data_IF_088544958659
#
_entry.id   IF_088544958659
#
_cell.length_a   1.000
_cell.length_b   1.000
_cell.length_c   1.000
_cell.angle_alpha   90.00
_cell.angle_beta   90.00
_cell.angle_gamma   90.00
#
_symmetry.space_group_name_H-M   'P 1'
#
loop_
_entity.id
_entity.type
_entity.pdbx_description
1 polymer ?
#
# COMPACT_ATOMS: atom_id res chain seq x y z
N UNK A 1 16.30 -17.71 1.89
CA UNK A 1 14.81 -17.55 1.31
C UNK A 1 14.04 -17.04 2.75
N UNK A 2 13.53 -16.06 2.16
CA UNK A 2 12.83 -15.00 3.61
C UNK A 2 11.26 -15.08 3.04
N UNK A 3 10.31 -14.48 3.86
CA UNK A 3 8.74 -14.68 3.59
C UNK A 3 8.57 -12.95 3.94
N UNK A 4 7.79 -12.55 2.99
CA UNK A 4 7.41 -10.84 3.12
C UNK A 4 6.02 -10.98 3.14
N UNK A 5 5.19 -10.39 4.03
CA UNK A 5 3.58 -10.45 3.80
C UNK A 5 3.44 -8.92 3.78
N UNK A 6 2.69 -7.74 2.71
CA UNK A 6 2.61 -7.05 2.79
C UNK A 6 1.17 -6.56 2.75
N UNK A 7 0.86 -5.82 3.40
CA UNK A 7 -1.06 -6.24 4.45
C UNK A 7 -1.31 -4.22 3.61
N UNK A 8 -2.64 -4.35 2.97
CA UNK A 8 -2.99 -3.36 2.23
C UNK A 8 -4.25 -3.19 2.20
N UNK A 9 -5.58 -2.01 2.01
CA UNK A 9 -6.56 -2.13 2.12
C UNK A 9 -7.08 -2.46 0.81
N UNK A 10 -6.89 -1.78 -0.28
CA UNK A 10 -7.89 -2.08 -1.68
C UNK A 10 -6.83 -2.63 -2.82
N UNK A 11 -6.94 -3.15 -4.20
CA UNK A 11 -6.30 -3.58 -5.36
C UNK A 11 -5.66 -2.15 -5.89
N UNK A 12 -4.41 -1.82 -6.02
CA UNK A 12 -3.69 -0.72 -6.39
C UNK A 12 -3.00 -0.94 -5.35
N UNK A 13 -3.13 -0.35 -3.81
CA UNK A 13 -1.99 0.30 -3.24
C UNK A 13 -0.84 -1.09 -2.57
N UNK A 14 -0.73 -2.42 -2.94
CA UNK A 14 0.51 -2.83 -3.16
C UNK A 14 1.29 -1.93 -3.70
N UNK A 15 0.79 -1.80 -5.36
CA UNK A 15 1.73 -1.50 -6.56
C UNK A 15 2.20 -0.41 -6.38
N UNK A 16 1.63 0.50 -5.66
CA UNK A 16 1.35 2.10 -5.31
C UNK A 16 2.45 2.37 -4.53
N UNK A 17 2.35 1.68 -3.44
CA UNK A 17 3.03 2.07 -1.72
C UNK A 17 4.45 1.23 -1.44
N UNK A 18 4.21 -0.26 -2.44
CA UNK A 18 4.97 -1.35 -1.95
C UNK A 18 5.47 -2.08 -3.07
N UNK A 19 5.27 -1.53 -4.71
CA UNK A 19 5.24 -2.18 -5.95
C UNK A 19 6.79 -3.10 -5.86
N UNK A 20 7.35 -1.10 -5.73
CA UNK A 20 9.15 -1.72 -5.97
C UNK A 20 9.70 -2.32 -4.95
N UNK A 21 9.10 -2.72 -3.55
CA UNK A 21 9.73 -3.64 -2.55
C UNK A 21 9.25 -5.28 -3.07
N UNK A 22 8.19 -5.19 -3.23
CA UNK A 22 7.60 -6.78 -3.97
C UNK A 22 8.49 -7.09 -4.61
N UNK A 23 8.61 -6.47 -6.16
CA UNK A 23 9.50 -6.86 -7.23
C UNK A 23 10.67 -7.15 -7.04
N UNK A 24 11.45 -6.28 -6.03
CA UNK A 24 12.56 -6.63 -5.49
C UNK A 24 13.26 -7.95 -4.72
N UNK A 25 12.12 -8.01 -3.74
CA UNK A 25 12.37 -9.98 -3.33
C UNK A 25 11.68 -10.55 -3.91
N UNK A 26 11.20 -10.40 -4.70
CA UNK A 26 10.46 -11.55 -5.58
C UNK A 26 11.34 -11.76 -6.70
N UNK A 27 12.27 -10.82 -7.49
CA UNK A 27 13.63 -11.24 -8.06
C UNK A 27 14.84 -11.74 -7.19
N UNK A 28 15.08 -11.62 -6.08
CA UNK A 28 15.62 -12.05 -5.56
C UNK A 28 15.38 -13.62 -5.05
N UNK A 29 14.25 -14.10 -5.16
CA UNK A 29 13.92 -15.44 -4.79
C UNK A 29 13.20 -15.63 -3.03
N UNK A 30 12.99 -14.52 -3.08
CA UNK A 30 11.97 -14.71 -1.65
C UNK A 30 10.68 -14.92 -2.01
N UNK A 31 9.90 -15.25 -0.46
CA UNK A 31 8.71 -15.41 -0.89
C UNK A 31 7.92 -14.22 -0.80
N UNK A 32 6.95 -13.67 -1.39
CA UNK A 32 6.16 -12.40 -1.19
C UNK A 32 4.63 -12.50 -1.60
N UNK A 33 3.61 -12.00 -0.34
CA UNK A 33 2.70 -12.05 -0.50
C UNK A 33 2.06 -10.87 -0.16
N UNK A 34 0.60 -10.56 -0.71
CA UNK A 34 0.21 -9.87 -0.68
C UNK A 34 -1.67 -9.98 0.17
N UNK A 35 -1.76 -9.22 1.52
CA UNK A 35 -3.26 -9.62 1.88
C UNK A 35 -3.71 -8.13 1.52
N UNK A 36 -5.55 -8.15 0.82
CA UNK A 36 -5.90 -6.91 0.60
C UNK A 36 -7.52 -7.16 1.20
N UNK A 37 -7.51 -5.62 2.07
CA UNK A 37 -8.44 -6.00 3.24
C UNK A 37 -10.20 -6.07 2.47
N UNK A 38 -9.98 -5.44 1.25
CA UNK A 38 -11.47 -5.21 0.42
C UNK A 38 -11.25 -4.96 -0.73
N UNK A 39 -12.02 -5.33 -1.89
CA UNK A 39 -12.15 -5.16 -2.94
C UNK A 39 -11.94 -3.69 -3.40
N UNK A 40 -11.80 -3.02 -3.26
CA UNK A 40 -12.39 -1.36 -3.43
C UNK A 40 -13.57 -1.26 -4.27
N UNK A 41 -14.83 -1.38 -3.66
CA UNK A 41 -16.03 -1.58 -4.39
C UNK A 41 -16.71 0.32 -4.54
N UNK A 42 -15.59 1.11 -3.79
CA UNK A 42 -16.67 2.46 -3.68
C UNK A 42 -15.29 3.02 -4.25
N UNK A 43 -14.15 2.77 -5.25
CA UNK A 43 -13.41 3.44 -6.08
C UNK A 43 -14.25 4.26 -6.90
N UNK A 44 -13.36 5.51 -7.63
CA UNK A 44 -13.63 6.09 -8.86
C UNK A 44 -13.32 5.42 -9.93
N UNK A 45 -13.88 5.67 -11.25
CA UNK A 45 -13.50 4.77 -12.56
C UNK A 45 -12.96 5.91 -13.32
N UNK A 46 -11.55 5.56 -13.65
CA UNK A 46 -11.10 6.57 -14.83
C UNK A 46 -11.83 6.20 -16.43
N UNK A 47 -12.07 5.15 -16.68
CA UNK A 47 -12.26 4.66 -18.25
C UNK A 47 -13.40 4.82 -18.51
N UNK A 48 -13.93 5.66 -19.38
CA UNK A 48 -15.49 5.63 -19.60
C UNK A 48 -16.56 4.13 -20.29
N UNK A 49 -15.61 3.29 -20.76
CA UNK A 49 -16.08 2.07 -21.09
C UNK A 49 -16.71 1.12 -19.78
N UNK A 50 -16.19 1.35 -18.95
CA UNK A 50 -16.16 0.58 -17.37
C UNK A 50 -16.90 1.42 -16.21
N UNK A 51 -16.74 2.85 -16.60
CA UNK A 51 -17.75 3.52 -15.24
C UNK A 51 -18.88 3.26 -15.05
N UNK A 52 -19.77 2.26 -15.62
CA UNK A 52 -21.12 2.11 -15.24
C UNK A 52 -20.98 0.89 -13.86
N UNK A 53 -19.72 0.39 -13.59
CA UNK A 53 -19.44 -0.21 -12.81
C UNK A 53 -19.23 0.30 -11.32
N UNK A 54 -19.38 1.84 -11.16
CA UNK A 54 -19.42 2.22 -9.77
C UNK A 54 -20.30 1.81 -8.75
N UNK A 55 -20.08 1.92 -6.88
CA UNK A 55 -21.22 1.80 -6.92
C UNK A 55 -22.43 2.40 -6.68
N UNK A 56 -22.53 3.84 -6.85
CA UNK A 56 -24.06 4.51 -7.46
C UNK A 56 -24.39 3.59 -8.32
N UNK A 57 -23.95 2.71 -9.17
CA UNK A 57 -24.70 2.24 -10.64
C UNK A 57 -24.77 0.74 -10.15
N UNK A 58 -23.74 -0.04 -10.96
CA UNK A 58 -24.39 -1.22 -10.87
C UNK A 58 -23.24 -2.31 -9.95
N UNK A 59 -22.36 -1.55 -9.37
CA UNK A 59 -22.35 -1.95 -8.12
C UNK A 59 -20.98 -3.27 -8.20
N UNK A 60 -20.11 -3.47 -9.11
CA UNK A 60 -19.31 -4.38 -9.69
C UNK A 60 -18.16 -4.10 -9.82
N UNK A 61 -17.89 -2.83 -9.49
CA UNK A 61 -16.29 -2.30 -9.53
C UNK A 61 -15.09 -3.81 -8.69
N UNK A 62 -15.76 -3.79 -7.41
CA UNK A 62 -14.35 -4.91 -6.55
C UNK A 62 -14.87 -6.12 -7.50
N UNK A 63 -15.32 -7.15 -7.93
CA UNK A 63 -15.41 -8.08 -8.46
C UNK A 63 -14.23 -7.81 -9.81
N UNK A 64 -14.41 -6.68 -10.53
CA UNK A 64 -13.72 -6.08 -11.82
C UNK A 64 -12.09 -5.86 -11.06
N UNK A 65 -12.05 -5.08 -10.33
CA UNK A 65 -10.67 -4.70 -9.44
C UNK A 65 -9.89 -6.07 -9.15
N UNK A 66 -10.63 -7.04 -8.10
CA UNK A 66 -10.06 -8.12 -8.09
C UNK A 66 -9.18 -9.46 -9.20
N UNK A 67 -9.98 -8.57 -10.00
CA UNK A 67 -9.39 -9.03 -11.61
C UNK A 67 -8.06 -8.23 -11.60
N UNK A 68 -7.86 -7.30 -12.01
CA UNK A 68 -7.03 -5.60 -11.74
C UNK A 68 -5.69 -6.20 -10.97
N UNK A 69 -6.44 -6.68 -9.62
CA UNK A 69 -5.35 -7.12 -8.57
C UNK A 69 -4.36 -8.49 -8.65
N UNK A 70 -5.12 -9.41 -9.21
CA UNK A 70 -4.36 -10.57 -9.95
C UNK A 70 -3.60 -10.70 -11.41
N UNK A 71 -4.01 -9.86 -11.63
CA UNK A 71 -3.19 -9.77 -12.96
C UNK A 71 -1.97 -8.21 -12.74
N UNK A 72 -1.75 -7.53 -11.42
CA UNK A 72 -1.07 -6.77 -11.12
C UNK A 72 0.15 -7.97 -10.66
N UNK A 73 -0.02 -8.97 -9.80
CA UNK A 73 0.26 -9.68 -8.91
C UNK A 73 1.04 -10.47 -9.16
N UNK A 74 0.36 -11.35 -10.69
CA UNK A 74 1.00 -12.10 -11.93
C UNK A 74 2.46 -11.38 -12.47
N UNK A 75 1.96 -10.47 -12.57
CA UNK A 75 3.29 -9.16 -13.37
C UNK A 75 4.37 -9.04 -12.01
N UNK A 76 4.06 -8.89 -10.96
CA UNK A 76 5.05 -8.49 -9.87
C UNK A 76 5.73 -10.19 -9.58
N UNK A 77 4.83 -11.24 -9.64
CA UNK A 77 5.03 -12.31 -9.63
C UNK A 77 5.48 -12.93 -7.99
N UNK A 78 4.59 -11.91 -7.20
CA UNK A 78 4.26 -12.16 -5.81
C UNK A 78 2.39 -12.93 -6.15
N UNK A 79 2.19 -13.97 -4.79
CA UNK A 79 0.65 -13.99 -4.29
C UNK A 79 0.20 -13.09 -4.03
N UNK A 80 -1.20 -13.08 -3.84
CA UNK A 80 -2.11 -12.83 -2.89
C UNK A 80 -3.38 -13.30 -2.81
N UNK A 81 -3.90 -12.29 -1.57
CA UNK A 81 -5.04 -13.16 -0.68
C UNK A 81 -5.86 -12.24 -0.26
N UNK A 82 -7.32 -12.34 -0.02
CA UNK A 82 -8.31 -10.93 0.69
C UNK A 82 -8.37 -11.70 1.95
N UNK A 83 -8.76 -10.16 3.09
CA UNK A 83 -8.90 -10.96 4.40
C UNK A 83 -10.07 -11.25 4.92
N UNK A 84 -10.28 -12.31 5.37
CA UNK A 84 -11.22 -13.16 5.43
C UNK A 84 -12.04 -13.82 4.62
N UNK A 85 -11.19 -14.13 3.17
CA UNK A 85 -11.99 -14.72 2.04
C UNK A 85 -12.35 -15.98 2.38
N UNK A 86 -13.33 -16.32 2.18
CA UNK A 86 -14.20 -17.69 2.41
C UNK A 86 -14.63 -18.40 1.27
N UNK A 87 -14.30 -17.98 0.08
CA UNK A 87 -14.36 -18.12 -1.55
C UNK A 87 -15.44 -17.11 -1.86
N UNK A 88 -16.01 -16.20 -1.27
CA UNK A 88 -16.90 -15.37 -1.80
C UNK A 88 -16.61 -13.91 -1.79
N UNK A 89 -15.03 -13.51 -1.07
CA UNK A 89 -14.28 -12.56 -1.33
C UNK A 89 -13.96 -12.10 0.43
N UNK A 90 -13.58 -10.76 0.11
CA UNK A 90 -13.36 -10.37 1.62
C UNK A 90 -14.58 -10.25 1.93
N UNK A 91 -14.04 -10.01 3.45
CA UNK A 91 -14.82 -10.31 4.64
C UNK A 91 -16.11 -8.80 4.59
N UNK A 92 -14.90 -8.12 4.57
CA UNK A 92 -15.80 -6.31 4.56
C UNK A 92 -15.45 -5.37 3.15
N UNK A 93 -16.39 -4.77 2.94
CA UNK A 93 -16.53 -4.00 2.16
C UNK A 93 -15.32 -2.73 1.95
N UNK A 94 -14.92 -1.66 0.78
CA UNK A 94 -14.38 -0.69 0.82
C UNK A 94 -15.37 0.52 1.88
N UNK A 95 -14.83 1.23 2.54
CA UNK A 95 -14.99 2.31 3.40
C UNK A 95 -15.82 3.67 2.67
N UNK A 96 -15.05 3.88 1.82
CA UNK A 96 -14.74 4.93 0.87
C UNK A 96 -13.78 5.64 1.39
N UNK A 97 -14.02 7.08 0.80
CA UNK A 97 -13.36 8.56 1.43
C UNK A 97 -13.51 8.94 2.57
N UNK A 98 -13.25 9.72 3.87
CA UNK A 98 -13.52 10.12 4.93
C UNK A 98 -14.41 10.87 4.76
N UNK A 99 -16.27 10.59 5.03
CA UNK A 99 -17.24 11.31 5.03
C UNK A 99 -18.57 10.92 3.79
N UNK A 100 -17.85 9.94 3.45
CA UNK A 100 -18.90 9.41 1.97
C UNK A 100 -19.74 8.22 3.18
N UNK A 101 -21.51 8.31 2.59
CA UNK A 101 -22.28 7.75 2.88
C UNK A 101 -22.07 6.27 3.03
N UNK A 102 -21.19 5.41 2.28
CA UNK A 102 -20.51 4.36 1.91
C UNK A 102 -19.56 3.78 3.33
N UNK A 103 -19.25 4.87 4.51
CA UNK A 103 -19.03 4.40 5.74
C UNK A 103 -19.74 4.09 6.35
N UNK A 104 -21.85 4.23 6.38
CA UNK A 104 -22.31 3.60 7.44
C UNK A 104 -23.09 2.26 6.84
N UNK A 105 -22.12 1.52 5.58
CA UNK A 105 -22.78 0.84 5.33
C UNK A 105 -22.44 -0.78 6.14
N UNK A 106 -22.70 -1.49 6.05
CA UNK A 106 -22.44 -2.83 7.28
C UNK A 106 -21.61 -3.55 7.30
N UNK A 107 -21.07 -3.65 6.07
CA UNK A 107 -19.76 -4.16 6.31
C UNK A 107 -18.58 -3.41 5.82
N UNK A 108 -18.31 -1.76 5.96
CA UNK A 108 -17.16 -1.22 5.78
C UNK A 108 -16.45 -1.36 6.57
N UNK A 109 -15.61 -1.17 6.21
CA UNK A 109 -14.23 -1.78 6.88
C UNK A 109 -13.55 -1.31 8.16
N UNK A 110 -13.54 0.29 7.92
CA UNK A 110 -13.77 1.12 8.50
C UNK A 110 -14.31 1.18 10.09
N UNK A 111 -15.40 0.53 9.70
CA UNK A 111 -16.48 0.40 10.66
C UNK A 111 -16.39 -1.12 11.93
N UNK A 112 -15.32 -1.96 11.05
CA UNK A 112 -14.98 -3.24 11.60
C UNK A 112 -14.63 -3.26 13.00
N UNK A 113 -15.16 -3.95 13.93
CA UNK A 113 -14.62 -4.85 15.40
C UNK A 113 -13.09 -4.84 15.05
N UNK A 114 -11.73 -4.18 15.56
CA UNK A 114 -10.56 -4.09 15.18
C UNK A 114 -10.09 -5.78 15.84
N UNK A 115 -10.71 -6.26 17.04
CA UNK A 115 -10.26 -7.55 17.37
C UNK A 115 -10.90 -8.92 16.88
N UNK A 116 -11.92 -8.64 16.07
CA UNK A 116 -12.25 -9.59 15.31
C UNK A 116 -11.73 -9.19 13.73
N UNK A 117 -11.11 -8.75 13.47
CA UNK A 117 -10.18 -8.22 12.40
C UNK A 117 -9.05 -8.91 12.38
N UNK A 118 -8.53 -8.39 13.55
CA UNK A 118 -6.91 -8.82 14.48
C UNK A 118 -7.29 -10.61 14.15
N UNK A 119 -8.07 -10.97 14.54
CA UNK A 119 -8.35 -12.68 14.86
C UNK A 119 -7.78 -13.57 13.18
N UNK A 120 -8.71 -12.55 12.08
CA UNK A 120 -7.91 -13.28 11.16
C UNK A 120 -6.81 -12.70 10.59
N UNK A 121 -6.31 -11.81 10.85
CA UNK A 121 -5.08 -11.09 10.66
C UNK A 121 -3.86 -12.60 11.47
N UNK A 122 -4.22 -12.45 12.97
CA UNK A 122 -3.30 -13.24 13.80
C UNK A 122 -3.23 -14.17 13.04
N UNK A 123 -4.66 -15.23 12.66
CA UNK A 123 -5.05 -16.66 12.08
C UNK A 123 -4.12 -16.58 11.06
N UNK A 124 -3.95 -15.68 9.72
CA UNK A 124 -3.23 -15.69 8.70
C UNK A 124 -1.50 -15.58 9.30
N UNK A 125 -1.11 -14.43 9.85
CA UNK A 125 0.38 -14.75 10.37
C UNK A 125 0.64 -16.25 11.00
N UNK A 126 0.13 -16.65 11.92
CA UNK A 126 0.48 -18.02 12.40
C UNK A 126 0.58 -19.17 11.32
N UNK A 127 -0.20 -19.27 10.47
CA UNK A 127 -0.30 -19.85 9.22
C UNK A 127 0.85 -19.51 8.30
N UNK A 128 1.20 -18.32 7.82
CA UNK A 128 2.01 -18.18 6.97
C UNK A 128 3.20 -17.73 7.74
N UNK A 129 3.76 -17.44 8.95
CA UNK A 129 5.07 -17.31 9.49
C UNK A 129 5.67 -15.54 8.94
N UNK A 130 5.25 -15.16 8.42
CA UNK A 130 6.13 -13.88 7.88
C UNK A 130 7.32 -13.70 8.70
N UNK A 131 8.55 -13.16 7.85
CA UNK A 131 9.67 -12.97 8.53
C UNK A 131 9.35 -11.26 8.96
N UNK A 132 9.24 -11.07 7.68
CA UNK A 132 8.55 -9.24 7.50
C UNK A 132 7.28 -8.73 7.12
N UNK A 133 6.72 -7.51 8.35
CA UNK A 133 5.42 -7.51 7.93
C UNK A 133 5.56 -6.31 7.25
N UNK A 134 4.97 -5.82 6.46
CA UNK A 134 4.55 -4.41 5.84
C UNK A 134 3.05 -3.56 5.74
N UNK A 135 2.86 -2.26 6.72
CA UNK A 135 1.79 -1.84 6.50
C UNK A 135 1.89 -0.71 6.26
N UNK A 136 1.00 0.38 6.75
CA UNK A 136 0.81 1.58 6.41
C UNK A 136 1.40 2.34 7.74
N UNK A 137 1.48 3.61 7.77
CA UNK A 137 1.80 4.33 9.21
C UNK A 137 0.42 4.71 10.02
N UNK A 138 0.42 4.99 10.76
CA UNK A 138 -0.99 5.42 11.95
C UNK A 138 -1.57 6.39 11.18
N UNK A 139 -1.64 7.16 10.38
CA UNK A 139 -2.14 7.77 9.54
C UNK A 139 -3.15 7.59 8.70
N UNK A 140 -2.47 6.52 8.19
CA UNK A 140 -2.88 5.58 7.09
C UNK A 140 -2.43 5.95 5.46
N UNK A 141 -1.30 7.17 5.68
CA UNK A 141 -0.84 7.23 4.23
C UNK A 141 -0.94 8.54 3.70
N UNK A 142 -3.02 9.00 3.19
CA UNK A 142 -3.34 9.74 3.33
C UNK A 142 -4.75 10.10 3.63
N UNK A 143 -4.98 9.34 5.29
CA UNK A 143 -5.58 9.88 6.03
C UNK A 143 -7.17 8.76 5.31
N UNK A 144 -6.65 7.71 4.72
CA UNK A 144 -8.01 6.86 4.40
C UNK A 144 -8.49 6.02 5.27
N UNK A 145 -9.93 6.73 5.68
CA UNK A 145 -9.98 5.59 6.57
C UNK A 145 -9.76 3.85 6.54
N UNK A 146 -10.07 3.31 5.12
CA UNK A 146 -9.18 1.77 5.50
C UNK A 146 -8.13 1.38 5.55
N UNK A 147 -7.08 2.73 5.43
CA UNK A 147 -5.14 2.67 5.75
C UNK A 147 -5.38 1.93 7.11
N UNK A 148 -6.47 3.54 7.66
CA UNK A 148 -6.13 3.73 9.31
C UNK A 148 -6.43 2.48 9.51
N UNK A 149 -7.94 1.85 9.59
CA UNK A 149 -8.27 0.44 10.21
C UNK A 149 -7.15 -0.82 9.77
N UNK A 150 -6.65 -0.82 8.51
CA UNK A 150 -5.39 -1.61 8.41
C UNK A 150 -4.85 -1.77 9.20
N UNK A 151 -3.50 -0.70 9.74
CA UNK A 151 -2.85 -0.50 10.83
C UNK A 151 -3.12 -0.64 11.84
N UNK A 152 -4.52 0.30 12.37
CA UNK A 152 -5.34 -0.81 13.75
C UNK A 152 -5.18 -2.35 13.80
N UNK A 153 -5.72 -2.75 12.61
CA UNK A 153 -6.10 -4.40 12.51
C UNK A 153 -5.03 -5.31 12.58
N UNK A 154 -3.67 -4.85 11.58
CA UNK A 154 -2.40 -5.18 11.70
C UNK A 154 -1.47 -5.30 12.64
N UNK A 155 -1.52 -3.95 13.72
CA UNK A 155 -1.03 -3.90 14.69
C UNK A 155 -1.85 -4.34 15.92
N UNK A 156 -2.97 -4.40 16.09
CA UNK A 156 -3.47 -5.58 17.14
C UNK A 156 -3.16 -7.27 17.40
N UNK A 157 -3.48 -7.35 15.84
CA UNK A 157 -2.87 -8.78 15.26
C UNK A 157 -1.48 -9.01 15.98
N UNK A 158 -0.70 -8.38 15.49
CA UNK A 158 1.21 -8.35 15.76
C UNK A 158 1.26 -8.02 17.52
N UNK A 159 0.68 -7.74 17.96
CA UNK A 159 0.93 -7.06 19.34
C UNK A 159 0.17 -7.99 20.69
N UNK A 160 -1.39 -8.66 20.03
CA UNK A 160 -1.49 -10.30 20.45
C UNK A 160 -0.70 -11.15 20.34
N UNK A 161 -0.05 -11.53 19.43
CA UNK A 161 1.06 -12.70 19.33
C UNK A 161 2.04 -12.96 20.30
N UNK A 162 1.95 -14.16 20.56
CA UNK A 162 2.96 -14.66 21.81
C UNK A 162 4.15 -14.28 20.70
N UNK A 163 5.19 -13.91 21.92
CA UNK A 163 6.59 -13.42 21.24
C UNK A 163 7.26 -14.30 20.12
N UNK A 164 6.98 -15.84 20.40
CA UNK A 164 7.31 -16.23 19.22
C UNK A 164 6.92 -17.01 18.02
N UNK A 165 5.62 -16.27 17.61
CA UNK A 165 4.57 -16.07 16.68
C UNK A 165 4.77 -15.02 15.90
N UNK A 166 5.41 -13.88 16.69
CA UNK A 166 5.95 -12.20 16.34
C UNK A 166 6.21 -12.37 14.89
N UNK A 167 6.38 -11.54 13.50
CA UNK A 167 7.36 -11.65 12.76
C UNK A 167 8.36 -10.95 13.17
N UNK A 168 9.39 -11.45 12.80
CA UNK A 168 11.00 -11.01 12.99
C UNK A 168 11.22 -9.06 12.53
N UNK A 169 10.42 -8.76 11.89
CA UNK A 169 10.25 -7.34 10.95
C UNK A 169 8.74 -7.07 11.06
N UNK A 170 8.53 -5.78 11.72
CA UNK A 170 7.82 -4.92 10.91
C UNK A 170 7.84 -3.75 10.82
N UNK A 171 7.17 -3.07 9.99
CA UNK A 171 7.10 -1.60 8.96
C UNK A 171 6.53 -1.43 8.96
N UNK A 172 6.29 0.25 8.29
CA UNK A 172 4.94 0.68 8.25
C UNK A 172 5.67 1.37 6.87
N UNK A 173 5.15 1.99 5.68
CA UNK A 173 5.57 2.71 4.60
C UNK A 173 5.24 4.05 4.84
N UNK A 174 6.18 4.81 4.17
CA UNK A 174 6.40 6.33 4.35
C UNK A 174 7.20 7.02 3.45
N UNK A 175 6.95 8.46 3.73
CA UNK A 175 7.86 9.47 2.37
C UNK A 175 8.52 10.17 2.54
N UNK A 176 9.86 10.06 2.70
CA UNK A 176 11.20 11.15 3.36
C UNK A 176 10.89 12.78 2.81
N UNK A 177 10.82 13.48 3.12
CA UNK A 177 10.57 14.71 2.60
C UNK A 177 11.62 15.29 1.78
N UNK A 178 12.62 14.91 1.78
CA UNK A 178 13.59 14.64 0.93
C UNK A 178 13.71 14.06 -0.91
N UNK A 179 12.65 13.38 -0.67
CA UNK A 179 12.34 12.33 -1.88
C UNK A 179 10.82 13.38 -2.46
N UNK A 180 10.19 13.56 -1.66
CA UNK A 180 8.90 14.33 -1.84
C UNK A 180 9.48 16.16 -2.76
N UNK A 181 10.27 16.35 -2.34
CA UNK A 181 11.10 17.81 -2.91
C UNK A 181 11.39 17.27 -4.19
N UNK A 182 12.03 16.02 -4.11
CA UNK A 182 12.88 15.96 -5.39
C UNK A 182 11.80 15.41 -6.38
N UNK A 183 11.27 14.40 -6.09
CA UNK A 183 10.13 14.23 -7.00
C UNK A 183 8.91 15.59 -7.37
N UNK A 184 8.58 16.52 -6.92
CA UNK A 184 7.96 17.37 -7.28
C UNK A 184 8.81 18.39 -8.12
N UNK A 185 10.20 18.71 -7.76
CA UNK A 185 10.91 19.58 -8.89
C UNK A 185 11.04 18.60 -9.95
N UNK A 186 11.40 17.11 -9.90
CA UNK A 186 11.32 16.27 -11.30
C UNK A 186 10.18 16.49 -12.29
N UNK A 187 9.19 16.41 -11.28
CA UNK A 187 7.56 16.62 -11.69
C UNK A 187 7.40 18.02 -12.76
N UNK A 188 7.83 18.78 -11.99
CA UNK A 188 7.43 20.38 -12.56
C UNK A 188 8.74 20.95 -13.72
N UNK A 189 9.56 19.65 -14.50
CA UNK A 189 10.76 19.54 -14.99
C UNK A 189 10.61 18.82 -16.58
N UNK A 190 9.74 17.67 -16.09
CA UNK A 190 9.95 16.59 -17.02
C UNK A 190 8.26 16.40 -17.47
N UNK A 191 6.85 17.05 -16.74
CA UNK A 191 5.58 16.88 -17.16
C UNK A 191 5.16 17.87 -17.73
N UNK A 192 4.88 17.78 -19.25
CA UNK A 192 4.16 18.73 -19.88
C UNK A 192 2.83 19.16 -19.25
N UNK A 193 3.42 20.83 -19.74
CA UNK A 193 2.30 21.61 -19.12
C UNK A 193 0.88 21.14 -20.36
N UNK A 194 0.91 20.57 -21.39
CA UNK A 194 -0.34 20.35 -21.72
C UNK A 194 -0.98 18.85 -21.92
N UNK A 195 -0.10 18.25 -20.41
CA UNK A 195 -0.71 17.18 -20.09
C UNK A 195 -1.79 17.25 -19.71
N UNK A 196 -2.26 18.50 -19.10
CA UNK A 196 -3.75 18.38 -18.39
C UNK A 196 -3.67 18.77 -16.92
N UNK A 197 -2.65 17.66 -16.25
CA UNK A 197 -2.63 17.46 -14.98
C UNK A 197 -2.06 18.70 -13.98
N UNK A 198 -2.08 18.48 -13.12
CA UNK A 198 -2.14 19.34 -11.89
C UNK A 198 -0.46 18.80 -11.15
N UNK A 199 0.47 19.65 -11.12
CA UNK A 199 1.78 19.54 -10.91
C UNK A 199 1.85 20.02 -9.62
N UNK A 200 2.46 19.22 -8.66
CA UNK A 200 2.08 19.84 -7.25
C UNK A 200 3.12 20.58 -7.37
N UNK A 201 3.24 21.75 -6.50
CA UNK A 201 4.35 22.98 -6.05
C UNK A 201 4.95 22.79 -4.79
N UNK A 202 6.03 22.90 -4.96
CA UNK A 202 6.67 22.85 -3.44
C UNK A 202 6.04 23.62 -2.24
N UNK A 203 5.06 24.43 -2.86
CA UNK A 203 4.50 25.66 -1.17
C UNK A 203 3.03 24.51 -1.17
N UNK A 204 2.48 23.49 -2.15
CA UNK A 204 1.36 23.23 -1.46
C UNK A 204 1.18 22.30 -0.29
N UNK A 205 0.28 21.67 0.48
CA UNK A 205 0.23 20.83 1.69
C UNK A 205 0.73 19.42 1.38
N UNK A 206 1.40 18.65 1.92
CA UNK A 206 2.17 17.15 2.08
C UNK A 206 1.11 16.32 2.41
N UNK A 207 1.02 15.33 1.82
CA UNK A 207 0.40 14.02 2.79
C UNK A 207 0.95 14.26 3.68
N UNK A 208 0.53 13.31 5.11
CA UNK A 208 0.49 13.23 6.16
C UNK A 208 1.94 12.31 6.75
N UNK A 209 2.11 11.43 5.52
CA UNK A 209 3.08 10.13 5.07
C UNK A 209 4.14 11.18 4.76
N UNK A 210 4.14 12.21 4.88
CA UNK A 210 5.39 12.68 4.64
C UNK A 210 6.35 12.85 5.64
N UNK A 211 7.15 12.00 6.22
CA UNK A 211 7.81 12.44 7.85
C UNK A 211 8.92 13.28 7.52
N UNK A 212 9.64 13.68 8.46
CA UNK A 212 11.51 13.90 8.57
C UNK A 212 12.19 12.80 8.12
N UNK A 213 12.89 13.31 7.68
CA UNK A 213 14.03 12.02 6.29
C UNK A 213 14.26 11.37 7.74
N UNK A 214 14.47 11.78 9.00
CA UNK A 214 15.27 11.03 10.29
C UNK A 214 14.51 10.04 10.93
N UNK A 215 13.20 10.04 10.44
CA UNK A 215 11.89 8.76 10.66
C UNK A 215 12.41 7.85 9.75
N UNK A 216 12.71 8.12 8.81
CA UNK A 216 12.67 6.95 7.95
C UNK A 216 14.20 5.99 8.62
N UNK A 217 13.79 4.94 8.30
CA UNK A 217 14.88 4.01 9.23
C UNK A 217 15.09 2.93 7.74
N UNK A 218 14.75 2.35 6.86
CA UNK A 218 15.12 1.74 6.07
C UNK A 218 14.40 2.52 4.29
N UNK A 219 15.09 1.89 3.38
CA UNK A 219 14.82 2.39 1.82
C UNK A 219 14.81 0.91 0.83
N UNK A 220 14.12 0.68 0.20
CA UNK A 220 14.35 0.15 -0.93
C UNK A 220 14.61 0.89 -2.08
N UNK A 221 15.68 1.09 -2.95
CA UNK A 221 15.86 1.35 -4.42
C UNK A 221 16.30 0.81 -5.32
N UNK A 222 15.52 0.01 -6.26
CA UNK A 222 16.03 -0.41 -7.24
C UNK A 222 15.32 -0.40 -8.56
N UNK A 223 15.81 0.35 -9.82
CA UNK A 223 15.47 0.53 -10.95
C UNK A 223 14.91 -0.21 -11.61
N UNK A 224 15.48 -1.40 -11.78
CA UNK A 224 14.68 -3.00 -12.69
C UNK A 224 13.40 -3.13 -11.45
N UNK A 225 13.39 -3.16 -10.54
CA UNK A 225 11.66 -3.83 -9.71
C UNK A 225 10.92 -2.59 -9.55
N UNK A 226 11.42 -1.52 -9.95
CA UNK A 226 10.64 -0.04 -10.40
C UNK A 226 9.85 -0.43 -11.77
N UNK A 227 10.59 -0.60 -12.90
CA UNK A 227 10.19 -0.95 -13.85
C UNK A 227 9.31 -2.12 -14.27
N UNK A 228 9.34 -3.14 -13.39
CA UNK A 228 8.30 -3.99 -13.50
C UNK A 228 7.30 -3.45 -12.36
N UNK A 229 7.41 -2.83 -11.62
CA UNK A 229 6.27 -2.05 -10.95
C UNK A 229 5.57 -1.03 -11.87
N UNK A 230 6.09 -0.53 -12.46
CA UNK A 230 5.19 0.21 -13.83
C UNK A 230 4.68 -0.71 -14.25
N UNK A 231 5.10 -1.57 -14.86
CA UNK A 231 4.31 -2.76 -15.68
C UNK A 231 3.45 -3.06 -14.94
N UNK A 232 3.20 -3.75 -13.69
CA UNK A 232 2.19 -4.73 -12.72
C UNK A 232 0.72 -3.72 -12.43
N UNK A 233 1.10 -2.05 -12.50
CA UNK A 233 0.53 -0.81 -12.58
C UNK A 233 -0.60 -0.88 -13.43
N UNK A 234 -0.30 -0.73 -14.93
CA UNK A 234 -0.70 -0.98 -15.66
C UNK A 234 -1.52 -2.07 -15.77
N UNK A 235 -2.07 -2.64 -14.62
CA UNK A 235 -2.92 -4.10 -14.39
C UNK A 235 -4.59 -3.06 -13.87
N UNK A 236 -4.30 -2.02 -13.36
CA UNK A 236 -5.16 -0.93 -12.60
C UNK A 236 -6.04 -0.08 -13.52
N UNK A 237 -6.21 -0.65 -14.49
CA UNK A 237 -6.27 0.45 -15.76
C UNK A 237 -7.97 1.19 -15.34
N UNK A 238 -8.65 1.24 -13.91
CA UNK A 238 -9.29 1.94 -13.78
C UNK A 238 -8.86 3.01 -12.76
N UNK A 239 -8.10 2.76 -12.18
CA UNK A 239 -7.40 3.54 -11.03
C UNK A 239 -6.29 4.33 -10.86
N UNK A 240 -5.57 3.95 -12.24
CA UNK A 240 -3.95 4.25 -12.50
C UNK A 240 -4.04 4.94 -14.10
N UNK A 241 -3.72 5.94 -14.52
CA UNK A 241 -3.38 6.52 -15.68
C UNK A 241 -1.90 6.31 -16.11
N UNK A 242 -1.17 5.80 -16.88
CA UNK A 242 0.01 5.68 -16.81
C UNK A 242 0.75 7.11 -18.05
N UNK A 243 2.05 7.60 -17.81
CA UNK A 243 2.75 7.84 -18.54
C UNK A 243 4.27 7.31 -19.09
N UNK A 244 4.88 8.26 -19.37
CA UNK A 244 6.44 7.99 -19.74
C UNK A 244 7.12 8.56 -18.83
N UNK A 245 7.56 7.90 -17.16
CA UNK A 245 8.05 8.09 -15.87
C UNK A 245 7.39 8.79 -15.05
N UNK A 246 6.17 9.23 -14.89
CA UNK A 246 4.87 9.26 -14.13
C UNK A 246 3.43 8.88 -14.34
N UNK A 247 2.29 8.69 -13.29
CA UNK A 247 1.37 8.18 -13.18
C UNK A 247 0.01 9.62 -12.51
N UNK A 248 -1.49 9.20 -13.09
CA UNK A 248 -2.14 10.25 -12.29
C UNK A 248 -3.06 8.91 -11.48
N UNK A 249 -3.85 9.30 -10.86
CA UNK A 249 -5.43 8.93 -10.04
C UNK A 249 -6.05 9.70 -10.81
N UNK A 250 -7.69 9.50 -10.42
CA UNK A 250 -8.90 9.97 -10.76
C UNK A 250 -8.67 11.53 -10.60
N UNK A 251 -8.26 12.10 -9.40
CA UNK A 251 -7.73 13.33 -8.90
C UNK A 251 -6.99 14.04 -10.28
N UNK A 252 -6.23 13.75 -11.24
CA UNK A 252 -5.50 14.25 -11.95
C UNK A 252 -4.24 14.31 -11.46
N UNK A 253 -3.95 14.05 -10.69
CA UNK A 253 -2.49 15.10 -9.91
C UNK A 253 -1.11 14.04 -10.48
N UNK A 254 -0.39 14.67 -10.91
CA UNK A 254 0.75 13.92 -11.64
C UNK A 254 1.34 13.43 -10.11
N UNK A 255 2.29 12.51 -10.38
CA UNK A 255 2.95 11.60 -9.21
C UNK A 255 4.33 10.85 -10.00
N UNK A 256 5.39 10.84 -9.53
CA UNK A 256 6.30 10.09 -10.50
C UNK A 256 6.63 8.60 -9.47
N UNK A 257 7.06 7.92 -11.26
CA UNK A 257 7.62 6.40 -10.93
C UNK A 257 8.84 6.26 -10.64
N UNK A 258 9.35 6.61 -9.07
CA UNK A 258 10.94 6.73 -8.89
C UNK A 258 11.65 5.45 -8.46
N UNK A 259 10.86 4.60 -8.84
CA UNK A 259 11.91 3.36 -8.34
C UNK A 259 12.04 3.15 -6.59
N UNK A 260 11.92 4.23 -6.28
CA UNK A 260 12.02 3.38 -4.44
C UNK A 260 11.11 3.77 -3.70
N UNK A 261 11.39 3.27 -2.50
CA UNK A 261 10.41 3.17 -1.48
C UNK A 261 10.97 3.20 -0.14
N UNK A 262 10.41 3.55 0.67
CA UNK A 262 10.93 4.21 2.35
C UNK A 262 10.12 3.43 3.51
N UNK A 263 11.17 3.39 4.87
CA UNK A 263 9.99 2.85 5.46
C UNK A 263 10.91 3.20 6.97
N UNK A 264 9.62 3.05 8.01
CA UNK A 264 10.17 2.98 9.31
C UNK A 264 9.74 1.76 10.25
N UNK A 265 10.68 1.12 10.79
CA UNK A 265 10.61 -0.22 11.59
C UNK A 265 10.00 0.10 12.74
N UNK A 266 9.16 -0.42 13.03
CA UNK A 266 8.24 -0.56 14.30
C UNK A 266 8.47 -2.05 15.59
N UNK A 267 8.68 -1.60 16.70
CA UNK A 267 8.62 -2.95 17.30
C UNK A 267 7.12 -3.77 17.67
N UNK A 268 7.63 -5.22 16.85
CA UNK A 268 6.27 -5.88 16.76
C UNK A 268 5.73 -5.98 18.28
N UNK A 269 6.22 -5.74 19.42
CA UNK A 269 5.41 -5.73 21.19
C UNK A 269 4.50 -4.54 20.89
N UNK A 270 4.68 -3.31 20.52
CA UNK A 270 4.46 -2.06 21.15
C UNK A 270 3.63 -1.70 20.11
N UNK A 271 4.08 -1.78 18.36
CA UNK A 271 3.71 -0.97 16.90
C UNK A 271 4.45 0.73 17.76
N UNK A 272 5.17 0.55 17.74
CA UNK A 272 5.80 2.21 18.27
C UNK A 272 7.45 1.86 17.02
N UNK A 273 7.35 2.87 16.96
CA UNK A 273 9.06 3.41 15.64
C UNK A 273 9.82 2.90 16.32
N UNK A 274 10.27 2.36 15.67
CA UNK A 274 12.32 2.20 16.76
C UNK A 274 13.28 3.13 16.10
N UNK A 275 13.57 4.02 16.30
CA UNK A 275 14.61 4.88 16.64
C UNK A 275 15.59 4.37 15.40
N UNK A 276 16.19 5.55 14.37
CA UNK A 276 17.33 5.27 13.89
C UNK A 276 18.39 5.66 14.17
N UNK A 277 19.44 4.03 14.50
CA UNK A 277 20.39 4.56 15.08
C UNK A 277 21.70 4.96 14.27
N UNK A 278 21.94 4.60 12.89
CA UNK A 278 22.60 5.43 11.81
C UNK A 278 22.20 6.99 11.22
N UNK A 279 23.31 7.52 10.91
CA UNK A 279 23.22 8.58 9.96
C UNK A 279 22.94 8.55 8.42
N UNK A 280 22.77 7.27 8.16
CA UNK A 280 22.70 7.01 6.50
C UNK A 280 21.02 5.64 6.47
N UNK A 281 20.18 5.31 5.93
CA UNK A 281 19.21 4.97 5.83
C UNK A 281 20.11 3.46 5.48
N UNK A 282 19.10 2.34 6.41
CA UNK A 282 19.40 1.12 5.91
C UNK A 282 19.20 0.50 4.23
N UNK A 283 19.66 -0.30 3.70
CA UNK A 283 19.31 -0.68 1.95
C UNK A 283 18.58 -1.82 2.26
N UNK A 284 17.43 -2.33 2.23
CA UNK A 284 16.34 -3.23 2.35
C UNK A 284 16.29 -4.02 3.83
N UNK A 285 14.75 -4.00 3.93
CA UNK A 285 13.87 -4.76 4.69
C UNK A 285 14.51 -6.21 5.71
N UNK A 286 15.55 -6.53 4.71
CA UNK A 286 16.40 -7.92 5.43
C UNK A 286 17.35 -7.23 6.64
N UNK A 287 17.79 -6.36 6.74
CA UNK A 287 18.27 -5.74 7.22
C UNK A 287 18.19 -5.62 9.11
N UNK A 288 18.64 -5.73 9.63
CA UNK A 288 18.91 -5.31 11.45
C UNK A 288 19.45 -4.55 11.74
N UNK A 289 18.27 -3.62 12.13
CA UNK A 289 19.09 -2.59 13.07
C UNK A 289 20.07 -2.90 13.94
N UNK A 290 21.48 -2.27 14.39
CA UNK A 290 22.08 -2.62 15.20
C UNK A 290 22.09 -2.34 16.81
#
# INVERSE_FOLDING_TARGET
>A
MARLLFVHAHPDDETLATGVAIAHYVSRGHDVEVLTATLGEEGEVIPADVRHRTSDRDDTLGEFRAGELAGAMARLGARHTFLGDDGSGPRWRDSGMAGMPSADHPRAFAGADVAEAARLVAAYLRERRPDVVVTYDVDGGYGHPDHIQTRRVVQAAITGLAPAERPGRFFETLTPRSWVVADRQWLAEQVPEASGLHIPTQNEPYAVSVVDDAVVSHVVVDEMAGKRMTWALAAHRTQVTLFDGYYSLSNDIAARLSGREAFARLDPATGERLPRTSDTWFEGLLVDLP
#
